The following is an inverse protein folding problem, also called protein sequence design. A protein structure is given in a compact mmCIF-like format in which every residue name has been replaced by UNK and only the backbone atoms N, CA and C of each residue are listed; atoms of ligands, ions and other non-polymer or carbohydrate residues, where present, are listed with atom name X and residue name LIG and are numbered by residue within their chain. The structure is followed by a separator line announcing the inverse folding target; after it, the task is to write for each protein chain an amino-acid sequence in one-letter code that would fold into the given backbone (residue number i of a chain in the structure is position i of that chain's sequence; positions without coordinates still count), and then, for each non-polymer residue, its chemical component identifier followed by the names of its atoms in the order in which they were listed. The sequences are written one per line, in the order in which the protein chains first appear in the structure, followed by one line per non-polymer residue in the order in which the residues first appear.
data_IF_817966063443
#
_entry.id   IF_817966063443
#
_cell.length_a   1.000
_cell.length_b   1.000
_cell.length_c   1.000
_cell.angle_alpha   90.00
_cell.angle_beta   90.00
_cell.angle_gamma   90.00
#
_symmetry.space_group_name_H-M   'P 1'
#
loop_
_entity.id
_entity.type
_entity.pdbx_description
1 polymer ?
#
# COMPACT_ATOMS: atom_id res chain seq x y z
N UNK A 1 18.62 -20.83 -8.88
CA UNK A 1 18.17 -19.42 -8.07
C UNK A 1 19.20 -18.39 -8.65
N UNK A 2 18.62 -17.26 -9.38
CA UNK A 2 18.98 -15.96 -9.85
C UNK A 2 19.02 -15.10 -8.85
N UNK A 3 19.67 -14.12 -8.91
CA UNK A 3 20.28 -13.37 -7.94
C UNK A 3 19.39 -11.99 -7.90
N UNK A 4 18.12 -12.48 -8.52
CA UNK A 4 17.17 -11.31 -8.83
C UNK A 4 15.52 -11.43 -8.14
N UNK A 5 15.21 -12.12 -6.82
CA UNK A 5 14.56 -12.08 -6.08
C UNK A 5 14.62 -11.62 -5.07
N UNK A 6 14.80 -10.62 -4.79
CA UNK A 6 14.82 -8.98 -4.09
C UNK A 6 13.10 -9.27 -3.23
N UNK A 7 13.16 -10.58 -2.47
CA UNK A 7 11.63 -10.80 -1.38
C UNK A 7 11.40 -9.58 -0.72
N UNK A 8 10.51 -8.53 -0.86
CA UNK A 8 10.55 -6.77 -0.29
C UNK A 8 9.98 -7.59 1.52
N UNK A 9 10.41 -7.59 2.47
CA UNK A 9 9.92 -7.83 3.72
C UNK A 9 9.96 -6.58 4.36
N UNK A 10 9.22 -6.26 4.95
CA UNK A 10 8.47 -4.98 5.80
C UNK A 10 7.50 -5.24 6.85
N UNK A 11 7.51 -4.09 7.71
CA UNK A 11 6.30 -3.92 8.82
C UNK A 11 5.35 -2.33 7.78
N UNK A 12 4.35 -2.45 8.21
CA UNK A 12 3.28 -1.47 7.68
C UNK A 12 3.38 -0.28 7.77
N UNK A 13 4.24 0.13 9.28
CA UNK A 13 4.59 1.53 9.16
C UNK A 13 5.71 1.69 8.31
N UNK A 14 6.76 0.79 7.85
CA UNK A 14 7.71 0.64 6.51
C UNK A 14 7.32 1.31 5.10
N UNK A 15 6.37 0.25 4.60
CA UNK A 15 5.59 0.78 3.36
C UNK A 15 4.41 2.09 3.84
N UNK A 16 3.78 2.32 4.65
CA UNK A 16 3.29 3.83 5.12
C UNK A 16 4.46 5.09 4.77
N UNK A 17 5.45 4.99 5.69
CA UNK A 17 6.43 5.74 5.40
C UNK A 17 7.09 5.59 3.88
N UNK A 18 7.27 4.48 3.26
CA UNK A 18 7.68 4.56 1.71
C UNK A 18 6.87 5.72 1.08
N UNK A 19 5.25 5.17 1.27
CA UNK A 19 4.32 6.01 0.50
C UNK A 19 4.16 7.61 0.70
N UNK A 20 4.46 7.85 1.93
CA UNK A 20 4.81 9.44 2.47
C UNK A 20 5.80 10.10 1.97
N UNK A 21 6.53 9.06 1.48
CA UNK A 21 7.98 10.24 0.59
C UNK A 21 7.93 10.01 -0.47
N UNK A 22 7.03 9.46 -0.96
CA UNK A 22 6.93 9.39 -2.31
C UNK A 22 5.44 10.52 -2.97
N UNK A 23 4.73 10.60 -1.87
CA UNK A 23 3.59 11.85 -2.17
C UNK A 23 4.15 13.23 -1.38
N UNK A 24 5.46 13.22 -0.73
CA UNK A 24 6.25 14.25 -0.36
C UNK A 24 7.06 14.77 -1.43
N UNK A 25 7.63 13.62 -2.41
CA UNK A 25 8.33 13.95 -3.80
C UNK A 25 7.54 14.95 -4.77
N UNK A 26 6.22 13.89 -4.85
CA UNK A 26 4.98 14.41 -5.84
C UNK A 26 4.84 15.55 -5.98
N UNK A 27 4.50 16.11 -4.30
CA UNK A 27 4.35 17.75 -3.88
C UNK A 27 5.07 19.11 -4.31
N UNK A 28 6.53 18.18 -3.77
CA UNK A 28 7.59 19.11 -4.08
C UNK A 28 7.81 19.39 -5.32
N UNK A 29 7.39 18.55 -6.52
CA UNK A 29 8.02 18.46 -7.58
C UNK A 29 6.82 19.10 -8.68
N UNK A 30 5.70 19.51 -7.91
CA UNK A 30 4.44 19.66 -8.72
C UNK A 30 4.39 21.41 -8.56
N UNK A 31 3.89 21.99 -9.48
CA UNK A 31 3.60 23.24 -9.70
C UNK A 31 2.11 23.71 -9.53
N UNK A 32 1.27 22.71 -10.26
CA UNK A 32 -0.20 22.88 -9.65
C UNK A 32 -0.71 23.19 -8.06
N UNK A 33 -1.46 24.13 -7.65
CA UNK A 33 -1.69 24.37 -6.34
C UNK A 33 -2.89 23.20 -5.80
N UNK A 34 -3.77 22.84 -7.01
CA UNK A 34 -4.72 21.66 -6.52
C UNK A 34 -4.66 20.53 -6.56
N UNK A 35 -2.59 19.93 -7.26
CA UNK A 35 -2.33 18.99 -7.09
C UNK A 35 -1.76 18.83 -5.26
N UNK A 36 -0.87 20.09 -5.54
CA UNK A 36 0.06 20.20 -3.91
C UNK A 36 -1.04 20.12 -3.06
N UNK A 37 -1.96 20.76 -2.63
CA UNK A 37 -3.54 20.72 -1.67
C UNK A 37 -4.05 19.17 -1.31
N UNK A 38 -4.13 18.68 -2.87
CA UNK A 38 -4.76 17.28 -2.18
C UNK A 38 -3.24 16.47 -1.48
N UNK A 39 -2.08 16.43 -2.27
CA UNK A 39 -1.10 15.78 -1.71
C UNK A 39 -1.23 16.04 -0.36
N UNK A 40 -1.44 17.19 0.40
CA UNK A 40 -1.02 17.78 1.52
C UNK A 40 -1.97 16.99 2.25
N UNK A 41 -3.53 16.83 1.62
CA UNK A 41 -4.52 16.00 2.36
C UNK A 41 -4.08 14.48 2.48
N UNK A 42 -3.41 13.83 1.79
CA UNK A 42 -3.12 12.41 1.31
C UNK A 42 -2.64 12.19 2.50
N UNK A 43 -1.09 13.34 2.57
CA UNK A 43 -0.14 12.84 4.04
C UNK A 43 -0.58 13.44 5.21
N UNK A 44 -1.51 14.05 5.73
CA UNK A 44 -2.25 14.11 6.88
C UNK A 44 -3.16 12.85 7.03
N UNK A 45 -3.79 12.44 6.40
CA UNK A 45 -3.94 11.17 6.59
C UNK A 45 -3.36 9.70 7.38
N UNK A 46 -2.31 9.91 6.03
CA UNK A 46 -0.86 8.99 6.48
C UNK A 46 -0.56 9.18 7.67
N UNK A 47 -0.36 10.01 8.10
CA UNK A 47 0.43 10.66 9.38
C UNK A 47 -0.66 10.15 10.88
N UNK A 48 -1.84 10.56 10.26
CA UNK A 48 -3.03 9.97 11.74
C UNK A 48 -2.51 8.59 12.13
N UNK A 49 -2.85 7.61 10.81
CA UNK A 49 -2.83 6.59 10.70
C UNK A 49 -1.51 5.96 10.81
N UNK A 50 -0.31 6.88 10.78
CA UNK A 50 1.00 6.29 11.41
C UNK A 50 0.77 6.13 13.19
N UNK A 51 0.40 7.59 13.46
CA UNK A 51 -0.71 7.52 15.12
C UNK A 51 -1.27 7.10 15.71
N UNK A 52 -1.72 6.30 14.81
CA UNK A 52 -3.12 5.25 15.35
C UNK A 52 -4.41 6.18 15.72
N UNK A 53 -4.55 7.24 15.22
CA UNK A 53 -5.13 8.29 15.24
C UNK A 53 -6.39 7.88 14.21
N UNK A 54 -6.24 6.95 13.33
CA UNK A 54 -7.55 6.78 12.04
C UNK A 54 -7.21 5.02 11.54
N UNK A 55 -8.15 4.27 11.74
CA UNK A 55 -8.30 2.97 11.47
C UNK A 55 -7.60 3.06 9.68
N UNK A 56 -6.86 2.19 8.99
CA UNK A 56 -6.46 2.01 7.96
C UNK A 56 -7.01 0.62 7.31
N UNK A 57 -7.63 0.34 6.29
CA UNK A 57 -8.21 -0.06 5.55
C UNK A 57 -6.80 -0.96 4.14
N UNK A 58 -5.73 -1.83 4.65
CA UNK A 58 -4.74 -2.66 3.26
C UNK A 58 -5.44 -3.95 2.61
N UNK A 59 -5.52 -3.29 1.19
CA UNK A 59 -5.65 -4.55 0.73
C UNK A 59 -4.37 -4.92 -0.16
N UNK A 60 -3.98 -5.88 -0.41
CA UNK A 60 -3.11 -6.57 -0.85
C UNK A 60 -3.07 -7.89 -2.03
N UNK A 61 -3.52 -7.29 -3.18
CA UNK A 61 -3.66 -7.99 -4.33
C UNK A 61 -2.40 -9.06 -4.92
N UNK A 62 -2.10 -9.96 -4.79
CA UNK A 62 -1.07 -10.64 -5.47
C UNK A 62 -1.72 -12.08 -6.46
N UNK A 63 -1.53 -11.80 -7.88
CA UNK A 63 -1.67 -12.60 -8.50
C UNK A 63 -0.83 -13.59 -8.41
N UNK A 64 0.53 -13.68 -7.78
CA UNK A 64 1.31 -14.90 -8.06
C UNK A 64 1.69 -15.93 -6.47
N UNK A 65 0.91 -15.21 -5.52
CA UNK A 65 0.44 -15.76 -4.23
C UNK A 65 1.79 -15.82 -3.44
N UNK A 66 2.84 -14.63 -3.53
CA UNK A 66 4.03 -15.01 -3.18
C UNK A 66 3.92 -13.76 -2.03
N UNK A 67 3.09 -12.81 -1.72
CA UNK A 67 3.09 -11.95 -0.61
C UNK A 67 1.98 -12.37 0.71
N UNK A 68 2.72 -12.11 1.54
CA UNK A 68 1.91 -12.11 2.36
C UNK A 68 1.92 -11.02 3.71
N UNK A 69 0.82 -11.14 4.50
CA UNK A 69 0.69 -10.05 6.18
C UNK A 69 0.69 -11.00 6.81
N UNK A 70 1.29 -10.68 7.97
CA UNK A 70 1.27 -11.55 8.93
C UNK A 70 1.23 -11.05 10.03
N UNK A 71 0.05 -11.35 10.18
CA UNK A 71 -1.16 -10.71 11.60
C UNK A 71 -1.97 -10.85 12.22
N UNK A 72 -2.57 -11.10 13.29
CA UNK A 72 -3.74 -12.16 13.83
C UNK A 72 -5.20 -11.04 13.30
N UNK A 73 -5.03 -9.77 12.24
CA UNK A 73 -6.15 -8.59 12.20
C UNK A 73 -6.29 -9.18 10.89
N UNK A 74 -5.35 -9.99 9.88
CA UNK A 74 -5.03 -9.91 8.39
C UNK A 74 -6.69 -11.00 8.44
N UNK A 75 -7.22 -10.48 6.87
CA UNK A 75 -8.24 -11.70 6.71
C UNK A 75 -7.62 -12.00 5.01
N UNK A 76 -7.62 -13.00 4.96
CA UNK A 76 -6.80 -13.93 3.36
C UNK A 76 -8.17 -14.26 2.90
N UNK A 77 -8.33 -13.85 1.77
CA UNK A 77 -9.61 -14.28 0.51
C UNK A 77 -8.88 -14.94 -0.50
N UNK A 78 -9.09 -16.05 -1.20
CA UNK A 78 -8.95 -15.94 -2.55
C UNK A 78 -9.18 -15.23 -3.83
N UNK A 79 -8.85 -14.81 -4.49
CA UNK A 79 -9.04 -13.75 -5.41
C UNK A 79 -9.76 -14.87 -6.61
N UNK A 80 -10.87 -14.74 -6.74
CA UNK A 80 -11.79 -15.45 -7.30
C UNK A 80 -11.81 -15.07 -9.40
N UNK A 81 -10.76 -15.92 -9.53
CA UNK A 81 -10.51 -16.44 -10.55
C UNK A 81 -11.53 -15.85 -12.06
N UNK A 82 -11.34 -15.29 -12.54
CA UNK A 82 -11.92 -15.05 -13.88
C UNK A 82 -11.77 -16.31 -14.34
N UNK A 83 -12.79 -17.36 -14.50
CA UNK A 83 -12.83 -18.87 -15.26
C UNK A 83 -12.87 -20.04 -14.43
N UNK A 84 -14.53 -19.93 -14.50
CA UNK A 84 -15.25 -21.93 -14.95
C UNK A 84 -16.39 -21.32 -16.19
N UNK A 85 -15.72 -21.85 -17.10
CA UNK A 85 -16.81 -21.65 -18.04
C UNK A 85 -17.29 -23.50 -18.15
N UNK A 86 -18.45 -23.74 -16.80
CA UNK A 86 -19.13 -24.78 -16.54
C UNK A 86 -19.42 -25.37 -18.38
N UNK A 87 -19.18 -26.51 -18.31
CA UNK A 87 -19.29 -26.98 -19.64
C UNK A 87 -20.12 -28.27 -19.55
#
# INVERSE_FOLDING_TARGET
PGPSSNGYVTNIEGILNRVRRMIETARDTEEDDAIRKKAKSHLKHINRALMGQEPLKITLEDPTGNSAIISDKAKVSALKGAGSPSG
#
